data_IF_212250657884
#
_entry.id   IF_212250657884
#
_cell.length_a   1.000
_cell.length_b   1.000
_cell.length_c   1.000
_cell.angle_alpha   90.00
_cell.angle_beta   90.00
_cell.angle_gamma   90.00
#
_symmetry.space_group_name_H-M   'P 1'
#
loop_
_entity.id
_entity.type
_entity.pdbx_description
1 polymer ?
#
# COMPACT_ATOMS: atom_id res chain seq x y z
N UNK A 1 -3.47 -13.30 9.55
CA UNK A 1 -2.63 -14.24 9.64
C UNK A 1 -2.47 -15.03 8.84
N UNK A 2 -3.75 -15.49 8.27
CA UNK A 2 -3.22 -16.52 6.40
C UNK A 2 -2.64 -15.88 6.10
N UNK A 3 -2.03 -14.78 5.22
CA UNK A 3 -1.41 -13.73 4.54
C UNK A 3 0.05 -13.93 4.95
N UNK A 4 0.19 -13.78 6.38
CA UNK A 4 2.11 -13.87 7.17
C UNK A 4 2.00 -15.00 6.79
N UNK A 5 1.40 -16.22 6.96
CA UNK A 5 1.76 -18.00 6.72
C UNK A 5 2.15 -18.21 5.30
N UNK A 6 1.15 -17.71 4.33
CA UNK A 6 1.58 -17.68 2.86
C UNK A 6 2.96 -17.15 2.46
N UNK A 7 3.34 -16.11 3.29
CA UNK A 7 4.26 -15.07 2.98
C UNK A 7 5.44 -15.82 3.42
N UNK A 8 6.12 -16.47 4.73
CA UNK A 8 6.88 -17.33 5.29
C UNK A 8 6.43 -18.59 4.64
N UNK A 9 5.95 -18.91 4.09
CA UNK A 9 5.67 -20.42 3.14
C UNK A 9 6.80 -19.70 2.02
N UNK A 10 6.55 -18.88 1.18
CA UNK A 10 7.05 -18.24 0.31
C UNK A 10 8.92 -18.10 0.75
N UNK A 11 8.61 -17.32 1.67
CA UNK A 11 10.00 -17.31 1.72
C UNK A 11 11.35 -18.27 1.91
N UNK A 12 10.56 -19.67 2.71
CA UNK A 12 11.46 -20.85 2.54
C UNK A 12 11.45 -21.51 1.09
N UNK A 13 10.59 -21.94 0.59
CA UNK A 13 10.87 -22.31 -0.42
C UNK A 13 11.77 -21.49 -1.39
N UNK A 14 12.09 -20.12 -1.43
CA UNK A 14 12.51 -19.56 -2.49
C UNK A 14 14.33 -19.89 -1.76
N UNK A 15 14.52 -19.76 -0.17
CA UNK A 15 15.66 -20.54 0.22
C UNK A 15 15.77 -21.16 -0.17
N UNK A 16 15.11 -22.65 -0.36
CA UNK A 16 15.27 -23.94 -0.63
C UNK A 16 15.58 -24.31 -2.16
N UNK A 17 15.32 -23.52 -3.09
CA UNK A 17 15.34 -23.54 -4.67
C UNK A 17 16.62 -23.11 -5.05
N UNK A 18 16.71 -21.97 -4.06
CA UNK A 18 18.24 -21.37 -4.61
C UNK A 18 19.64 -22.36 -4.50
N UNK A 19 19.44 -23.80 -3.76
CA UNK A 19 19.77 -24.07 -3.09
C UNK A 19 20.19 -25.28 -4.17
N UNK A 20 19.38 -25.82 -5.00
CA UNK A 20 19.53 -26.79 -6.20
C UNK A 20 19.77 -25.77 -7.81
N UNK A 21 19.37 -25.09 -8.46
CA UNK A 21 20.08 -24.41 -9.57
C UNK A 21 19.72 -23.07 -8.90
N UNK A 22 20.51 -21.94 -9.54
CA UNK A 22 20.63 -20.75 -9.51
C UNK A 22 19.64 -19.94 -10.74
N UNK A 23 19.98 -20.62 -11.68
CA UNK A 23 18.93 -20.19 -12.92
C UNK A 23 17.16 -20.80 -12.62
N UNK A 24 17.37 -22.03 -12.20
CA UNK A 24 16.04 -22.32 -11.90
C UNK A 24 15.11 -21.89 -11.14
N UNK A 25 16.18 -21.24 -10.18
CA UNK A 25 15.32 -20.39 -8.68
C UNK A 25 14.96 -18.89 -9.23
N UNK A 26 15.65 -18.55 -10.31
CA UNK A 26 15.34 -17.15 -11.10
C UNK A 26 13.96 -17.66 -11.52
N UNK A 27 13.71 -18.60 -12.93
CA UNK A 27 12.87 -18.81 -13.46
C UNK A 27 11.41 -18.92 -12.07
N UNK A 28 11.11 -19.96 -11.17
CA UNK A 28 10.78 -20.21 -10.59
C UNK A 28 9.80 -19.05 -9.77
N UNK A 29 10.93 -17.69 -8.92
CA UNK A 29 10.75 -17.02 -8.81
C UNK A 29 9.65 -16.10 -9.70
N UNK A 30 9.75 -15.70 -11.05
CA UNK A 30 9.19 -14.93 -11.88
C UNK A 30 8.23 -15.34 -11.66
N UNK A 31 7.76 -16.37 -12.24
CA UNK A 31 6.23 -17.32 -12.26
C UNK A 31 5.51 -16.81 -10.85
N UNK A 32 6.18 -17.18 -9.35
CA UNK A 32 5.40 -17.00 -8.46
C UNK A 32 5.11 -15.19 -8.33
N UNK A 33 5.98 -14.20 -8.67
CA UNK A 33 6.06 -13.09 -8.45
C UNK A 33 4.95 -12.50 -9.67
N UNK A 34 4.65 -13.31 -11.07
CA UNK A 34 3.81 -13.01 -11.70
C UNK A 34 2.11 -13.25 -10.67
N UNK A 35 1.99 -14.70 -10.93
CA UNK A 35 0.93 -15.31 -10.03
C UNK A 35 0.59 -14.31 -8.75
N UNK A 36 1.52 -13.35 -7.98
CA UNK A 36 1.00 -12.75 -6.95
C UNK A 36 0.71 -11.12 -7.36
N UNK A 37 1.53 -10.97 -8.37
CA UNK A 37 0.84 -9.44 -8.77
C UNK A 37 -0.58 -9.63 -9.64
N UNK A 38 -0.89 -10.39 -10.51
CA UNK A 38 -2.23 -10.83 -10.85
C UNK A 38 -2.94 -11.06 -9.73
N UNK A 39 -3.17 -11.35 -8.54
CA UNK A 39 -3.82 -11.73 -7.40
C UNK A 39 -3.74 -10.28 -6.85
N UNK A 40 -2.86 -9.24 -6.96
CA UNK A 40 -2.83 -8.01 -5.98
C UNK A 40 -3.79 -7.49 -6.71
N UNK A 41 -3.95 -7.37 -8.28
CA UNK A 41 -4.60 -6.10 -9.10
C UNK A 41 -5.97 -6.95 -8.76
N UNK A 42 -6.33 -8.60 -8.60
CA UNK A 42 -7.57 -9.21 -8.42
C UNK A 42 -7.88 -8.14 -7.52
N UNK A 43 -7.25 -8.49 -6.53
CA UNK A 43 -8.11 -7.93 -4.71
C UNK A 43 -8.23 -6.88 -4.44
N UNK A 44 -6.97 -5.51 -5.49
CA UNK A 44 -7.20 -4.50 -4.75
C UNK A 44 -7.00 -3.76 -3.64
N UNK A 45 -5.73 -4.36 -3.00
CA UNK A 45 -6.13 -4.45 -1.17
C UNK A 45 -5.89 -2.90 -0.78
N UNK A 46 -5.60 -2.02 -1.61
CA UNK A 46 -5.72 -0.05 -1.61
C UNK A 46 -7.23 0.27 -1.62
N UNK A 47 -7.57 1.03 -1.18
CA UNK A 47 -8.42 2.17 -1.31
C UNK A 47 -8.17 3.51 -2.08
N UNK A 48 -6.32 3.21 -1.79
CA UNK A 48 -6.24 4.29 -2.50
C UNK A 48 -5.42 4.14 -4.27
N UNK A 49 -5.65 4.74 -4.88
CA UNK A 49 -5.71 4.61 -6.28
C UNK A 49 -3.70 4.59 -6.93
N UNK A 50 -3.85 6.14 -6.03
CA UNK A 50 -2.40 6.41 -6.30
C UNK A 50 -1.08 5.53 -5.74
N UNK A 51 -1.67 4.78 -4.35
CA UNK A 51 -0.22 3.71 -3.75
C UNK A 51 -0.89 2.06 -4.64
N UNK A 52 -1.90 2.14 -4.88
CA UNK A 52 -2.14 1.11 -6.07
C UNK A 52 -1.38 0.80 -6.64
N UNK A 53 -1.24 2.10 -7.70
CA UNK A 53 -0.07 2.66 -8.56
C UNK A 53 1.21 2.05 -8.60
N UNK A 54 1.72 2.84 -7.18
CA UNK A 54 2.11 3.09 -7.37
C UNK A 54 3.55 1.79 -6.64
N UNK A 55 2.51 0.59 -5.85
CA UNK A 55 2.92 -0.84 -5.61
C UNK A 55 2.80 -1.53 -6.86
N UNK A 56 1.87 -1.61 -7.50
CA UNK A 56 2.14 -2.13 -8.69
C UNK A 56 3.43 -2.05 -9.35
N UNK A 57 3.64 -0.83 -10.01
CA UNK A 57 5.23 -0.33 -10.41
C UNK A 57 6.36 -0.99 -9.72
N UNK A 58 6.29 -1.22 -8.19
CA UNK A 58 7.41 -1.88 -7.72
C UNK A 58 7.68 -2.79 -7.63
N UNK A 59 6.20 -3.65 -7.65
CA UNK A 59 6.13 -5.39 -8.10
C UNK A 59 6.84 -5.39 -9.50
N UNK A 60 5.73 -4.94 -10.75
CA UNK A 60 6.75 -4.91 -12.15
C UNK A 60 8.42 -4.97 -11.81
N UNK A 61 8.94 -4.02 -11.47
CA UNK A 61 10.11 -3.76 -11.10
C UNK A 61 11.16 -4.75 -10.58
N UNK A 62 10.23 -5.42 -9.50
CA UNK A 62 10.86 -6.53 -8.93
C UNK A 62 11.15 -8.03 -9.93
N UNK A 63 10.29 -8.04 -10.80
CA UNK A 63 9.64 -8.87 -12.07
C UNK A 63 11.25 -8.63 -12.77
N UNK A 64 11.17 -7.19 -13.48
CA UNK A 64 12.18 -6.43 -14.11
C UNK A 64 13.33 -7.00 -13.59
N UNK A 65 14.10 -7.07 -12.58
CA UNK A 65 15.16 -6.76 -11.71
C UNK A 65 15.64 -8.35 -11.55
N UNK A 66 14.68 -9.49 -11.54
CA UNK A 66 14.92 -11.03 -11.39
C UNK A 66 14.95 -11.68 -12.97
N UNK A 67 14.46 -11.13 -14.59
CA UNK A 67 14.70 -11.07 -15.30
C UNK A 67 15.79 -10.83 -15.44
N UNK A 68 16.28 -9.32 -15.22
CA UNK A 68 17.88 -9.08 -15.35
C UNK A 68 18.94 -10.00 -15.06
N UNK A 69 18.46 -10.06 -14.10
CA UNK A 69 19.53 -11.36 -12.76
C UNK A 69 19.49 -12.44 -13.31
N UNK A 70 18.64 -13.17 -13.79
CA UNK A 70 17.92 -14.23 -14.51
C UNK A 70 19.24 -14.49 -16.14
N UNK A 71 18.99 -13.37 -16.50
CA UNK A 71 19.87 -13.56 -17.86
C UNK A 71 21.04 -13.24 -17.58
N UNK A 72 21.30 -12.68 -16.66
CA UNK A 72 22.76 -12.41 -16.43
C UNK A 72 23.72 -13.58 -15.54
N UNK A 73 23.03 -14.37 -14.88
CA UNK A 73 23.45 -15.48 -15.03
C UNK A 73 23.72 -16.60 -15.72
N UNK A 74 22.62 -16.60 -17.16
CA UNK A 74 23.26 -17.01 -18.21
C UNK A 74 24.52 -16.38 -18.67
N UNK A 75 24.37 -15.34 -19.11
CA UNK A 75 25.95 -15.02 -19.69
C UNK A 75 26.92 -14.51 -18.77
N UNK A 76 28.47 -15.44 -18.62
CA UNK A 76 29.19 -15.40 -17.79
C UNK A 76 30.41 -14.94 -18.43
N UNK A 77 30.13 -14.54 -19.37
CA UNK A 77 30.87 -12.79 -20.27
C UNK A 77 30.99 -11.78 -19.32
N UNK A 78 32.62 -11.41 -18.84
CA UNK A 78 32.73 -10.22 -18.62
C UNK A 78 32.24 -8.70 -19.73
N UNK A 79 32.36 -9.14 -20.75
CA UNK A 79 31.65 -7.97 -21.79
C UNK A 79 30.18 -8.04 -21.59
N UNK A 80 29.48 -8.89 -21.13
CA UNK A 80 28.11 -8.71 -20.35
C UNK A 80 27.12 -7.86 -19.74
N UNK A 81 28.20 -7.67 -18.89
CA UNK A 81 27.65 -6.96 -17.54
C UNK A 81 27.58 -5.86 -17.63
N UNK A 82 28.48 -4.47 -18.69
CA UNK A 82 28.38 -3.28 -19.15
C UNK A 82 26.47 -3.03 -19.82
N UNK A 83 26.75 -3.50 -20.30
CA UNK A 83 25.26 -3.28 -21.73
C UNK A 83 23.59 -3.96 -20.90
N UNK A 84 23.93 -4.93 -19.49
CA UNK A 84 23.53 -5.51 -18.49
C UNK A 84 22.83 -4.35 -17.56
N UNK A 85 23.65 -3.55 -17.22
CA UNK A 85 23.44 -2.06 -16.23
C UNK A 85 22.71 -1.25 -16.90
N UNK A 86 22.89 -0.66 -17.88
CA UNK A 86 22.42 0.18 -19.21
C UNK A 86 20.72 -0.21 -19.21
N UNK A 87 20.67 -1.27 -19.28
CA UNK A 87 19.58 -1.83 -19.77
C UNK A 87 18.49 -1.65 -18.56
N UNK A 88 19.06 -2.19 -17.02
CA UNK A 88 18.59 -2.27 -16.35
C UNK A 88 18.29 -0.58 -15.87
N UNK A 89 19.20 0.43 -16.15
CA UNK A 89 19.02 2.08 -15.67
C UNK A 89 17.79 1.97 -16.26
N UNK A 90 17.91 2.40 -17.93
CA UNK A 90 17.09 2.76 -18.71
C UNK A 90 15.40 2.17 -18.78
N UNK A 91 15.42 0.48 -18.71
CA UNK A 91 14.23 -0.03 -17.25
C UNK A 91 13.23 1.22 -16.33
N UNK A 92 14.29 0.82 -15.19
CA UNK A 92 13.94 1.85 -14.11
C UNK A 92 13.31 3.23 -14.74
N UNK A 93 14.34 4.06 -15.52
CA UNK A 93 14.05 4.92 -16.15
C UNK A 93 12.08 5.00 -16.58
N UNK A 94 12.02 4.24 -17.12
CA UNK A 94 10.97 3.67 -17.98
C UNK A 94 9.97 3.49 -17.46
N UNK A 95 9.95 2.74 -16.24
CA UNK A 95 9.15 2.60 -15.41
C UNK A 95 8.74 3.71 -14.61
N UNK A 96 9.41 4.41 -14.11
CA UNK A 96 9.58 5.55 -13.01
C UNK A 96 8.78 6.55 -14.01
N UNK A 97 8.92 7.35 -15.31
CA UNK A 97 8.44 8.00 -15.99
C UNK A 97 6.80 7.60 -16.26
N UNK A 98 6.41 6.44 -16.50
CA UNK A 98 5.22 5.46 -17.00
C UNK A 98 4.53 6.21 -15.63
N UNK A 99 5.26 5.57 -14.53
CA UNK A 99 4.11 6.20 -12.91
C UNK A 99 3.70 7.33 -13.21
N UNK A 100 4.84 8.46 -13.50
CA UNK A 100 4.52 9.48 -13.35
C UNK A 100 3.52 9.84 -13.85
N UNK A 101 3.63 9.73 -15.64
CA UNK A 101 2.84 9.60 -16.41
C UNK A 101 1.20 9.59 -16.15
N UNK A 102 1.26 8.61 -15.51
CA UNK A 102 0.09 7.99 -15.37
C UNK A 102 -0.62 8.50 -14.06
N UNK A 103 -0.20 8.54 -13.30
CA UNK A 103 -0.17 9.62 -11.75
C UNK A 103 -0.95 11.04 -12.54
N UNK A 104 -0.36 11.68 -13.10
CA UNK A 104 -0.84 12.78 -13.52
C UNK A 104 -1.92 13.00 -14.49
N UNK A 105 -1.96 12.02 -15.28
CA UNK A 105 -3.47 12.19 -15.91
C UNK A 105 -4.74 10.62 -15.22
N UNK A 106 -4.66 10.05 -14.26
CA UNK A 106 -5.49 9.20 -13.62
C UNK A 106 -5.72 9.08 -12.29
N UNK A 107 -5.18 9.89 -11.98
CA UNK A 107 -5.19 10.07 -9.95
C UNK A 107 -4.90 11.93 -9.53
N UNK A 108 -6.08 12.65 -9.85
CA UNK A 108 -5.87 13.89 -9.14
C UNK A 108 -5.64 13.59 -7.36
N UNK A 109 -5.26 14.98 -7.07
CA UNK A 109 -4.37 14.93 -5.65
C UNK A 109 -5.77 14.83 -4.84
N UNK A 110 -6.05 13.55 -4.55
CA UNK A 110 -6.42 13.35 -3.24
C UNK A 110 -5.61 13.20 -1.57
N UNK A 111 -5.13 14.23 -1.91
CA UNK A 111 -4.60 14.87 -0.39
C UNK A 111 -6.39 15.10 0.23
N UNK A 112 -7.08 13.99 0.69
CA UNK A 112 -8.54 14.56 1.50
C UNK A 112 -8.08 15.24 3.01
N UNK A 113 -7.77 16.60 2.52
CA UNK A 113 -7.81 17.21 3.44
C UNK A 113 -8.59 17.00 4.45
N UNK A 114 -9.06 16.56 5.37
CA UNK A 114 -10.57 16.34 6.19
C UNK A 114 -10.91 18.31 6.75
N UNK A 115 -11.58 18.61 5.67
CA UNK A 115 -11.61 19.57 6.15
C UNK A 115 -11.71 20.46 7.19
N UNK A 116 -10.76 21.45 7.84
CA UNK A 116 -11.17 21.40 9.34
C UNK A 116 -12.43 21.29 9.69
N UNK A 117 -12.46 21.07 10.83
CA UNK A 117 -13.85 20.53 11.75
C UNK A 117 -13.72 22.10 12.36
N UNK A 118 -15.01 22.86 11.64
CA UNK A 118 -15.02 24.09 12.26
C UNK A 118 -14.88 23.91 13.72
N UNK A 119 -13.81 24.51 14.46
CA UNK A 119 -13.68 24.10 15.91
C UNK A 119 -14.90 25.25 16.78
N UNK A 120 -15.50 25.80 15.89
CA UNK A 120 -16.78 26.74 16.37
C UNK A 120 -18.11 25.76 16.81
N UNK A 121 -18.09 24.97 16.03
CA UNK A 121 -19.11 23.82 16.07
C UNK A 121 -18.83 22.66 17.00
N UNK A 122 -17.51 22.31 17.00
CA UNK A 122 -16.46 21.68 18.75
C UNK A 122 -16.87 22.12 19.98
N UNK A 123 -16.65 23.52 20.09
CA UNK A 123 -17.23 24.54 21.02
C UNK A 123 -18.37 24.46 21.55
N UNK A 124 -19.44 24.68 20.60
CA UNK A 124 -21.01 24.77 20.57
C UNK A 124 -21.05 23.79 21.02
N UNK A 125 -20.82 22.16 20.87
CA UNK A 125 -21.41 20.77 21.31
C UNK A 125 -20.59 20.99 22.56
N UNK A 126 -19.25 20.96 22.79
CA UNK A 126 -18.82 20.95 24.24
C UNK A 126 -19.69 21.55 25.15
N UNK A 127 -19.99 22.85 25.12
CA UNK A 127 -20.30 23.60 25.78
C UNK A 127 -21.88 23.71 26.08
N UNK A 128 -22.51 23.20 25.06
CA UNK A 128 -23.95 23.28 24.80
C UNK A 128 -24.56 22.06 26.22
N UNK A 129 -24.23 21.32 25.71
CA UNK A 129 -24.02 19.92 26.28
C UNK A 129 -24.13 20.63 28.23
N UNK A 130 -23.05 20.66 28.46
CA UNK A 130 -23.10 21.38 29.64
C UNK A 130 -24.59 22.56 30.16
N UNK A 131 -24.95 23.46 29.73
CA UNK A 131 -25.72 24.04 29.87
C UNK A 131 -26.89 23.49 29.77
N UNK A 132 -27.54 21.92 28.77
CA UNK A 132 -28.56 21.87 28.96
C UNK A 132 -28.93 20.72 30.21
N UNK A 133 -27.89 19.73 30.51
CA UNK A 133 -27.41 19.35 32.28
C UNK A 133 -27.98 20.42 33.39
N UNK A 134 -27.48 21.44 33.54
CA UNK A 134 -28.10 22.31 33.86
C UNK A 134 -29.46 22.63 34.18
N UNK A 135 -29.95 22.72 33.31
CA UNK A 135 -31.55 23.27 32.77
C UNK A 135 -32.16 22.05 33.32
N UNK A 136 -31.88 20.75 33.31
CA UNK A 136 -32.82 19.48 33.17
C UNK A 136 -32.38 19.29 35.23
N UNK A 137 -31.39 19.06 35.33
CA UNK A 137 -31.29 19.39 37.02
C UNK A 137 -32.21 20.36 37.74
N UNK A 138 -32.04 21.49 37.33
CA UNK A 138 -33.01 22.79 37.97
C UNK A 138 -34.34 22.18 37.65
N UNK A 139 -34.78 21.78 36.53
CA UNK A 139 -36.42 21.31 36.54
C UNK A 139 -36.70 20.12 37.22
N UNK A 140 -35.51 19.12 37.41
CA UNK A 140 -35.87 18.02 38.67
C UNK A 140 -35.61 18.70 40.17
N UNK A 141 -35.26 19.38 40.53
CA UNK A 141 -34.88 20.09 41.56
C UNK A 141 -36.21 20.64 42.10
N UNK A 142 -36.96 21.36 41.07
CA UNK A 142 -38.41 22.39 41.04
C UNK A 142 -39.77 21.36 41.25
N UNK A 143 -39.35 20.30 40.38
CA UNK A 143 -40.47 18.91 40.58
C UNK A 143 -40.57 18.03 41.75
N UNK A 144 -39.14 17.77 42.62
CA UNK A 144 -39.46 17.27 43.50
C UNK A 144 -39.97 17.80 44.91
N UNK A 145 -39.60 19.19 44.88
CA UNK A 145 -40.25 20.27 45.93
C UNK A 145 -42.44 20.66 45.80
N UNK A 146 -42.80 20.12 44.58
CA UNK A 146 -44.00 20.09 44.80
C UNK A 146 -44.65 18.99 45.32
N UNK A 147 -44.23 17.49 45.51
CA UNK A 147 -44.86 16.78 45.68
C UNK A 147 -44.85 16.09 47.17
N UNK A 148 -44.24 16.93 48.30
CA UNK A 148 -44.25 16.76 49.56
C UNK A 148 -44.91 17.66 50.24
N UNK A 149 -46.37 18.15 49.99
CA UNK A 149 -47.32 18.44 50.98
C UNK A 149 -48.75 17.73 50.94
#
# INVERSE_FOLDING_TARGET
>A
MMKTIIQTILIVLNKTVKRASDIGHGIIFIVVMIVYIAFIFKFRPYNYARFSLWQGISLIGVVWLALLSTIGLGFQSSNFLTPLLLILISGWILMVSFGIYVQHKKCPSMLYRAKARDTNTLFKFAFTFGKVSKKRLEQFKKGSKTVSN
#
